data_IF_617438256548
#
_entry.id   IF_617438256548
#
_cell.length_a   1.000
_cell.length_b   1.000
_cell.length_c   1.000
_cell.angle_alpha   90.00
_cell.angle_beta   90.00
_cell.angle_gamma   90.00
#
_symmetry.space_group_name_H-M   'P 1'
#
loop_
_entity.id
_entity.type
_entity.pdbx_description
1 polymer ?
#
# COMPACT_ATOMS: atom_id res chain seq x y z
N UNK A 1 -4.61 -11.89 6.46
CA UNK A 1 -5.74 -11.02 5.69
C UNK A 1 -4.32 -10.34 4.47
N UNK A 2 -5.17 -9.75 3.39
CA UNK A 2 -4.10 -9.69 2.24
C UNK A 2 -3.29 -8.04 2.50
N UNK A 3 -1.79 -8.12 2.37
CA UNK A 3 -1.42 -6.92 1.46
C UNK A 3 -1.66 -6.66 -0.02
N UNK A 4 -2.26 -5.31 0.05
CA UNK A 4 -2.30 -4.27 -1.40
C UNK A 4 -1.34 -3.81 -1.54
N UNK A 5 -0.60 -4.00 -2.64
CA UNK A 5 0.24 -3.28 -2.86
C UNK A 5 -0.01 -2.14 -3.83
N UNK A 6 -0.42 -1.05 -4.11
CA UNK A 6 -0.16 -0.05 -5.02
C UNK A 6 0.92 0.17 -5.47
N UNK A 7 0.77 0.59 -6.92
CA UNK A 7 2.30 0.89 -8.14
C UNK A 7 1.88 1.72 -9.44
N UNK A 8 2.29 2.42 -9.33
CA UNK A 8 2.26 3.22 -10.72
C UNK A 8 3.00 4.60 -10.74
N UNK A 9 3.06 5.91 -11.53
CA UNK A 9 3.70 6.46 -11.94
C UNK A 9 3.29 7.52 -11.02
N UNK A 10 3.77 8.66 -10.85
CA UNK A 10 3.84 9.84 -10.05
C UNK A 10 2.36 10.20 -10.45
N UNK A 11 1.83 11.04 -9.69
CA UNK A 11 0.91 11.89 -10.17
C UNK A 11 -0.40 10.51 -10.86
N UNK A 12 -0.19 9.38 -11.02
CA UNK A 12 -1.59 9.04 -11.40
C UNK A 12 -3.07 8.78 -10.90
N UNK A 13 -2.75 9.31 -9.97
CA UNK A 13 -4.03 9.30 -8.97
C UNK A 13 -3.93 8.08 -8.17
N UNK A 14 -2.76 7.31 -7.58
CA UNK A 14 -2.52 6.04 -6.81
C UNK A 14 -3.51 6.98 -5.49
N UNK A 15 -3.31 7.28 -4.34
CA UNK A 15 -3.84 8.00 -3.28
C UNK A 15 -5.31 7.61 -3.59
N UNK A 16 -5.49 8.58 -4.68
CA UNK A 16 -7.20 8.71 -4.82
C UNK A 16 -8.04 6.88 -4.81
N UNK A 17 -7.40 6.25 -5.63
CA UNK A 17 -8.02 4.64 -5.27
C UNK A 17 -7.18 4.02 -4.59
N UNK A 18 -6.30 4.32 -3.73
CA UNK A 18 -6.02 4.16 -2.44
C UNK A 18 -7.22 4.41 -1.24
N UNK A 19 -7.36 5.35 -1.28
CA UNK A 19 -8.56 6.09 -0.22
C UNK A 19 -9.60 5.31 -0.35
N UNK A 20 -10.20 5.21 -2.03
CA UNK A 20 -11.40 4.68 -2.22
C UNK A 20 -11.48 3.22 -1.69
N UNK A 21 -10.45 2.43 -2.25
CA UNK A 21 -10.37 1.06 -1.67
C UNK A 21 -10.73 0.92 -0.31
N UNK A 22 -9.57 1.89 0.60
CA UNK A 22 -10.16 1.80 2.24
C UNK A 22 -11.79 1.89 2.10
N UNK A 23 -12.26 2.83 2.24
CA UNK A 23 -13.44 3.30 2.22
C UNK A 23 -14.66 2.17 1.81
N UNK A 24 -14.33 1.50 0.65
CA UNK A 24 -14.46 -0.04 0.35
C UNK A 24 -14.64 -0.97 1.05
N UNK A 25 -13.51 -1.24 1.75
CA UNK A 25 -13.17 -1.82 2.71
C UNK A 25 -13.79 -1.88 4.10
N UNK A 26 -13.47 -1.13 4.57
CA UNK A 26 -14.47 0.05 5.77
C UNK A 26 -15.51 -0.14 5.73
N UNK A 27 -16.53 -0.07 4.88
CA UNK A 27 -17.57 -0.07 4.34
C UNK A 27 -18.48 -1.55 4.30
N UNK A 28 -17.44 -2.90 3.72
CA UNK A 28 -17.85 -3.73 3.51
C UNK A 28 -17.37 -4.38 5.24
N UNK A 29 -16.60 -3.73 6.23
CA UNK A 29 -16.56 -4.89 7.22
C UNK A 29 -18.05 -3.59 8.11
N UNK A 30 -18.22 -2.83 8.05
CA UNK A 30 -19.60 -2.48 9.04
C UNK A 30 -20.61 -2.85 8.54
N UNK A 31 -21.07 -3.34 7.27
CA UNK A 31 -21.84 -4.30 6.57
C UNK A 31 -22.11 -5.31 7.00
N UNK A 32 -21.23 -5.96 7.31
CA UNK A 32 -21.06 -7.89 7.62
C UNK A 32 -21.15 -8.07 9.08
N UNK A 33 -22.07 -9.27 8.87
CA UNK A 33 -23.15 -9.18 10.34
C UNK A 33 -21.90 -9.72 11.55
N UNK A 34 -22.34 -9.59 12.40
CA UNK A 34 -21.61 -9.35 13.62
C UNK A 34 -20.42 -10.62 14.05
N UNK A 35 -20.88 -11.89 13.96
CA UNK A 35 -20.20 -13.21 13.73
C UNK A 35 -19.02 -13.33 12.81
N UNK A 36 -18.90 -12.29 11.69
CA UNK A 36 -18.15 -13.04 10.41
C UNK A 36 -17.23 -12.18 10.76
N UNK A 37 -15.87 -13.22 10.57
CA UNK A 37 -14.71 -13.20 10.79
C UNK A 37 -13.76 -11.59 10.22
N UNK A 38 -15.06 -11.09 9.03
CA UNK A 38 -14.42 -9.94 8.71
C UNK A 38 -15.04 -8.74 9.78
N UNK A 39 -15.42 -8.53 10.66
CA UNK A 39 -16.03 -7.86 11.58
C UNK A 39 -14.73 -7.17 12.12
N UNK A 40 -13.46 -8.42 12.52
CA UNK A 40 -12.35 -8.28 13.13
C UNK A 40 -11.67 -7.21 12.67
N UNK A 41 -11.55 -7.08 11.34
CA UNK A 41 -10.88 -6.79 10.20
C UNK A 41 -10.27 -4.78 11.05
N UNK A 42 -9.22 -5.02 10.80
CA UNK A 42 -8.64 -3.31 10.26
C UNK A 42 -8.59 -3.17 8.98
N UNK A 43 -8.72 -2.01 8.73
CA UNK A 43 -8.02 -1.21 7.46
C UNK A 43 -6.85 -0.49 7.90
N UNK A 44 -5.54 -0.72 7.17
CA UNK A 44 -4.31 0.26 7.14
C UNK A 44 -3.92 0.70 5.78
N UNK A 45 -4.23 2.06 5.82
CA UNK A 45 -3.32 3.37 4.30
C UNK A 45 -2.10 3.55 5.16
N UNK A 46 -0.92 2.30 4.54
CA UNK A 46 0.18 3.27 4.43
C UNK A 46 0.70 4.13 3.55
N UNK A 47 0.97 5.41 3.30
CA UNK A 47 1.92 6.00 2.45
C UNK A 47 3.13 7.04 2.78
N UNK A 48 3.29 7.46 1.65
CA UNK A 48 4.61 8.48 2.21
C UNK A 48 4.02 9.55 2.71
N UNK A 49 3.13 10.07 2.43
CA UNK A 49 2.91 10.95 3.23
C UNK A 49 2.45 11.24 5.15
N UNK A 50 1.77 9.89 5.06
CA UNK A 50 1.38 9.04 6.92
C UNK A 50 3.43 9.42 7.27
N UNK A 51 3.85 8.55 6.56
CA UNK A 51 4.89 8.49 7.23
C UNK A 51 6.30 9.57 7.47
N UNK A 52 5.52 10.94 6.67
CA UNK A 52 6.20 12.10 7.03
C UNK A 52 7.24 12.40 5.71
N UNK A 53 7.25 10.96 4.79
CA UNK A 53 8.49 11.15 3.93
C UNK A 53 8.00 12.34 2.64
N UNK A 54 8.99 13.13 2.59
CA UNK A 54 9.14 14.58 1.64
C UNK A 54 8.92 14.14 0.21
N UNK A 55 8.79 14.37 -1.00
CA UNK A 55 8.77 13.61 -1.84
C UNK A 55 10.23 14.42 -2.84
N UNK A 56 11.05 14.94 -2.04
CA UNK A 56 12.31 15.48 -2.27
C UNK A 56 13.43 14.37 -2.35
N UNK A 57 12.71 12.99 -1.30
CA UNK A 57 13.86 11.76 -1.49
C UNK A 57 14.01 11.45 -2.59
N UNK A 58 13.47 11.24 -3.98
CA UNK A 58 13.40 10.57 -5.14
C UNK A 58 14.59 11.60 -5.93
N UNK A 59 14.90 12.31 -5.39
CA UNK A 59 16.24 13.15 -6.07
C UNK A 59 17.53 12.56 -6.18
N UNK A 60 17.37 11.81 -4.56
CA UNK A 60 18.89 11.23 -4.80
C UNK A 60 18.39 9.68 -4.41
N UNK A 61 19.31 8.92 -4.95
CA UNK A 61 19.47 7.06 -4.60
C UNK A 61 19.15 6.54 -3.21
N UNK A 62 20.02 7.45 -2.46
CA UNK A 62 20.44 7.14 -0.94
C UNK A 62 19.57 7.59 -0.18
N UNK A 63 18.67 8.50 -0.18
CA UNK A 63 17.18 9.01 0.31
C UNK A 63 16.30 8.28 0.04
N UNK A 64 15.92 8.05 -1.05
CA UNK A 64 15.53 6.66 -1.89
C UNK A 64 15.19 5.59 -1.27
N UNK A 65 16.51 5.26 -0.79
CA UNK A 65 16.17 3.77 -0.18
C UNK A 65 16.42 3.83 1.47
N UNK A 66 16.34 4.87 1.93
CA UNK A 66 16.34 5.25 3.33
C UNK A 66 14.92 5.29 3.42
N UNK A 67 14.07 6.06 2.28
CA UNK A 67 12.36 5.93 2.29
C UNK A 67 12.01 4.86 2.32
N UNK A 68 12.26 4.08 1.34
CA UNK A 68 11.60 2.89 1.28
C UNK A 68 11.87 1.58 2.70
N UNK A 69 13.29 1.82 3.03
CA UNK A 69 13.22 0.98 4.19
C UNK A 69 12.45 1.17 5.40
N UNK A 70 11.91 3.17 5.51
CA UNK A 70 10.63 2.68 6.60
C UNK A 70 9.23 2.18 5.97
N UNK A 71 8.94 2.45 4.65
CA UNK A 71 7.97 2.23 4.46
C UNK A 71 7.67 0.81 4.42
N UNK A 72 8.93 -0.11 4.02
CA UNK A 72 8.92 -1.50 4.50
C UNK A 72 8.86 -1.73 5.91
N UNK A 73 9.44 -0.87 6.73
CA UNK A 73 9.13 -1.50 8.07
C UNK A 73 8.12 -1.30 8.68
N UNK A 74 7.10 0.18 8.38
CA UNK A 74 5.87 0.57 9.02
C UNK A 74 5.13 -0.72 8.23
N UNK A 75 5.20 -1.36 6.91
CA UNK A 75 4.40 -2.43 6.55
C UNK A 75 4.38 -3.82 7.64
N UNK A 76 5.60 -4.16 7.53
CA UNK A 76 6.08 -5.36 8.23
C UNK A 76 5.83 -5.02 9.69
N UNK A 77 5.67 -4.41 10.40
CA UNK A 77 5.17 -3.63 11.72
C UNK A 77 3.33 -4.14 11.88
N UNK A 78 2.77 -3.46 10.99
CA UNK A 78 1.28 -3.71 10.89
C UNK A 78 0.94 -4.82 10.58
N UNK A 79 1.67 -5.26 9.22
CA UNK A 79 1.23 -6.83 8.74
C UNK A 79 0.94 -7.68 9.29
N UNK A 80 -0.38 -8.26 9.46
CA UNK A 80 -0.73 -9.09 10.58
C UNK A 80 -2.17 -10.24 9.84
N UNK A 81 -2.25 -11.20 10.64
CA UNK A 81 -3.23 -12.26 10.00
C UNK A 81 -4.70 -11.88 10.06
N UNK A 82 -5.35 -10.52 10.79
CA UNK A 82 -6.56 -9.51 11.01
C UNK A 82 -6.77 -8.19 10.44
N UNK A 83 -4.87 -7.57 9.85
CA UNK A 83 -5.29 -6.62 9.41
C UNK A 83 -5.40 -6.63 7.81
N UNK A 84 -5.56 -5.91 7.03
CA UNK A 84 -5.61 -5.77 5.79
C UNK A 84 -5.15 -4.35 5.67
N UNK A 85 -3.75 -4.41 4.81
CA UNK A 85 -2.38 -3.75 4.67
C UNK A 85 -2.55 -3.00 3.35
N UNK A 86 -2.82 -1.64 2.99
CA UNK A 86 -2.71 -1.15 1.83
C UNK A 86 -1.27 -0.07 1.71
N UNK A 87 -0.66 -0.37 0.88
CA UNK A 87 0.94 0.40 0.82
C UNK A 87 0.72 1.25 -0.32
N UNK A 88 0.23 2.26 -0.12
CA UNK A 88 0.43 3.63 -1.49
C UNK A 88 1.73 4.25 -1.40
N UNK A 89 2.40 3.70 -2.33
CA UNK A 89 3.80 4.01 -2.83
C UNK A 89 3.97 4.06 -3.88
N UNK A 90 5.47 4.78 -4.72
CA UNK A 90 5.49 4.63 -5.95
C UNK A 90 5.79 3.21 -6.52
N UNK A 91 5.94 2.19 -5.72
CA UNK A 91 6.50 0.76 -5.58
C UNK A 91 7.16 0.21 -7.25
N UNK A 92 7.36 0.99 -8.11
CA UNK A 92 7.96 0.66 -9.41
C UNK A 92 8.99 0.05 -9.47
N UNK A 93 10.01 -0.27 -8.33
CA UNK A 93 11.23 -1.00 -8.30
C UNK A 93 10.72 -2.62 -7.71
N UNK A 94 11.18 -3.80 -9.00
CA UNK A 94 10.59 -5.26 -8.80
C UNK A 94 11.19 -5.68 -7.58
N UNK A 95 12.62 -5.39 -7.35
CA UNK A 95 13.06 -5.77 -6.20
C UNK A 95 12.51 -5.80 -4.85
N UNK A 96 11.87 -4.55 -4.70
CA UNK A 96 11.01 -4.22 -3.53
C UNK A 96 10.30 -4.52 -3.59
N UNK A 97 8.78 -4.65 -4.53
CA UNK A 97 7.75 -5.15 -4.56
C UNK A 97 7.92 -6.64 -4.08
N UNK A 98 8.84 -7.71 -4.85
CA UNK A 98 9.34 -8.85 -4.49
C UNK A 98 9.36 -8.80 -2.64
N UNK A 99 10.35 -7.69 -2.21
CA UNK A 99 10.75 -8.11 -0.48
C UNK A 99 9.58 -7.80 0.20
N UNK A 100 8.61 -7.11 -0.26
CA UNK A 100 7.09 -7.04 0.20
C UNK A 100 5.94 -8.08 0.05
N UNK A 101 6.06 -8.71 -1.43
CA UNK A 101 5.55 -10.27 -1.07
C UNK A 101 6.21 -11.63 -0.25
N UNK A 102 7.74 -11.12 -0.02
CA UNK A 102 8.26 -12.21 0.91
C UNK A 102 8.04 -12.00 2.20
N UNK A 103 7.26 -10.31 2.73
CA UNK A 103 7.06 -10.63 3.78
C UNK A 103 5.37 -11.47 4.10
N UNK A 104 4.77 -10.39 3.04
CA UNK A 104 3.37 -11.57 3.42
C UNK A 104 3.37 -12.89 3.07
N UNK A 105 4.20 -13.25 2.48
CA UNK A 105 4.35 -15.02 1.89
C UNK A 105 5.50 -15.85 3.45
N UNK A 106 5.89 -15.06 4.06
CA UNK A 106 6.50 -15.49 5.49
C UNK A 106 5.30 -15.31 6.34
N UNK A 107 4.43 -14.78 6.36
CA UNK A 107 3.35 -14.54 7.50
C UNK A 107 2.05 -15.40 6.57
N UNK A 108 2.43 -15.99 6.02
CA UNK A 108 0.93 -16.95 5.18
C UNK A 108 -0.01 -15.92 5.11
N UNK A 109 0.15 -14.62 4.65
CA UNK A 109 -0.82 -14.04 4.48
C UNK A 109 -1.20 -13.26 2.67
N UNK A 110 -1.93 -13.75 1.88
CA UNK A 110 -2.10 -13.25 0.58
C UNK A 110 -1.67 -11.74 0.66
N UNK A 111 -1.35 -11.53 -1.22
CA UNK A 111 -0.73 -10.41 -1.24
C UNK A 111 -1.16 -9.94 -2.74
N UNK A 112 -1.65 -8.96 -3.30
CA UNK A 112 -2.30 -8.29 -4.69
C UNK A 112 -1.33 -7.24 -4.68
N UNK A 113 -1.22 -6.68 -6.61
CA UNK A 113 -0.41 -5.98 -6.77
C UNK A 113 -1.59 -5.13 -7.43
N UNK A 114 -1.95 -3.38 -7.29
CA UNK A 114 -2.63 -3.06 -7.84
C UNK A 114 -2.28 -1.58 -8.78
N UNK A 115 -1.87 -2.31 -10.09
CA UNK A 115 -1.23 -1.37 -10.96
C UNK A 115 -2.18 -0.27 -11.20
N UNK A 116 -1.91 1.05 -11.24
CA UNK A 116 -2.72 2.00 -11.66
C UNK A 116 -1.80 2.98 -12.82
N UNK A 117 -2.69 2.73 -13.68
CA UNK A 117 -1.97 3.21 -15.25
C UNK A 117 -2.77 4.62 -15.58
N UNK A 118 -2.09 5.34 -15.63
CA UNK A 118 -2.81 7.11 -16.73
C UNK A 118 -2.04 6.99 -17.78
N UNK A 119 -2.51 6.70 -19.42
CA UNK A 119 -2.14 7.17 -20.54
C UNK A 119 -1.04 8.46 -20.46
N UNK A 120 -0.38 8.27 -20.53
CA UNK A 120 0.96 8.97 -21.12
C UNK A 120 0.95 10.59 -21.35
N UNK A 121 -0.29 10.83 -22.39
CA UNK A 121 -0.32 12.05 -22.87
C UNK A 121 -1.10 13.08 -21.60
N UNK A 122 -1.95 12.39 -20.50
CA UNK A 122 -2.42 13.11 -19.61
C UNK A 122 -1.70 13.63 -18.50
N UNK A 123 -0.70 12.94 -17.72
CA UNK A 123 -0.22 13.19 -16.98
C UNK A 123 0.26 14.75 -16.53
N UNK A 124 0.41 15.78 -17.22
CA UNK A 124 0.93 16.63 -17.37
C UNK A 124 -0.20 18.18 -18.00
N UNK A 125 -1.92 17.52 -17.77
CA UNK A 125 -3.14 18.78 -17.80
C UNK A 125 -3.23 19.31 -16.50
#
# INVERSE_FOLDING_TARGET
MPLVLISGFPSAGKTTRAVQLKDYFESKITNAPADARVSRLKVHLINDQTLGVSRIVYHTAKAEKDARAEEYSAVKRILSRDDIVIADGLNYIKGFRYQLYCEAKALQTPSCVVSILRPYGEAHR
#
